data_IF_185607820383
#
_entry.id   IF_185607820383
#
_cell.length_a   1.000
_cell.length_b   1.000
_cell.length_c   1.000
_cell.angle_alpha   90.00
_cell.angle_beta   90.00
_cell.angle_gamma   90.00
#
_symmetry.space_group_name_H-M   'P 1'
#
loop_
_entity.id
_entity.type
_entity.pdbx_description
1 polymer ?
#
# COMPACT_ATOMS: atom_id res chain seq x y z
N UNK A 1 0.67 16.95 3.57
CA UNK A 1 -0.81 17.17 3.51
C UNK A 1 -0.62 16.80 2.54
N UNK A 2 -1.36 15.44 2.14
CA UNK A 2 -2.65 15.73 0.32
C UNK A 2 -3.41 16.58 0.38
N UNK A 3 -3.57 17.18 -0.34
CA UNK A 3 -4.74 18.55 -1.08
C UNK A 3 -6.11 17.35 -1.68
N UNK A 4 -6.76 18.03 -1.26
CA UNK A 4 -8.09 17.31 -1.61
C UNK A 4 -8.28 17.65 -2.71
N UNK A 5 -8.47 16.30 -3.41
CA UNK A 5 -9.12 16.68 -5.41
C UNK A 5 -10.41 17.42 -5.49
N UNK A 6 -10.46 17.92 -5.84
CA UNK A 6 -11.97 18.27 -6.35
C UNK A 6 -12.85 17.24 -7.26
N UNK A 7 -14.03 17.29 -7.29
CA UNK A 7 -14.31 16.21 -7.93
C UNK A 7 -15.11 17.26 -8.88
N UNK A 8 -15.51 16.72 -10.08
CA UNK A 8 -15.64 17.09 -11.08
C UNK A 8 -17.19 16.44 -11.58
N UNK A 9 -18.47 16.26 -12.24
CA UNK A 9 -19.32 15.73 -12.08
C UNK A 9 -18.75 15.81 -14.01
N UNK A 10 -18.63 14.86 -14.86
CA UNK A 10 -18.68 14.39 -16.72
C UNK A 10 -19.82 14.28 -16.82
N UNK A 11 -21.22 13.71 -16.62
CA UNK A 11 -22.27 13.06 -16.79
C UNK A 11 -22.46 14.04 -18.25
N UNK A 12 -22.26 15.10 -18.16
CA UNK A 12 -22.85 16.00 -19.60
C UNK A 12 -21.86 16.20 -20.46
N UNK A 13 -20.66 15.46 -20.39
CA UNK A 13 -19.42 16.03 -21.05
C UNK A 13 -19.23 14.35 -22.09
N UNK A 14 -20.18 14.14 -23.18
CA UNK A 14 -19.92 12.74 -23.59
C UNK A 14 -18.47 12.27 -24.18
N UNK A 15 -17.86 13.56 -24.42
CA UNK A 15 -16.31 12.98 -24.96
C UNK A 15 -15.29 12.44 -24.01
N UNK A 16 -15.68 13.35 -22.50
CA UNK A 16 -14.17 12.72 -21.55
C UNK A 16 -15.30 11.42 -21.06
N UNK A 17 -16.41 11.11 -21.24
CA UNK A 17 -17.64 10.15 -20.91
C UNK A 17 -16.39 8.52 -22.06
N UNK A 18 -16.35 8.94 -23.24
CA UNK A 18 -15.60 8.05 -24.14
C UNK A 18 -14.43 7.47 -23.58
N UNK A 19 -13.32 8.52 -23.36
CA UNK A 19 -12.31 8.68 -22.73
C UNK A 19 -12.06 7.65 -21.43
N UNK A 20 -12.73 8.01 -20.83
CA UNK A 20 -13.17 7.26 -19.46
C UNK A 20 -13.07 5.51 -19.18
N UNK A 21 -14.28 5.36 -20.34
CA UNK A 21 -14.61 4.38 -20.64
C UNK A 21 -13.56 3.41 -21.65
N UNK A 22 -13.36 3.74 -22.32
CA UNK A 22 -11.60 3.38 -22.90
C UNK A 22 -10.74 3.04 -21.69
N UNK A 23 -10.84 4.07 -21.33
CA UNK A 23 -9.14 3.74 -19.96
C UNK A 23 -9.43 2.34 -19.40
N UNK A 24 -10.92 2.67 -18.64
CA UNK A 24 -11.60 1.73 -17.65
C UNK A 24 -11.57 0.51 -18.43
N UNK A 25 -12.19 0.30 -20.11
CA UNK A 25 -11.74 -1.43 -20.82
C UNK A 25 -10.99 -1.62 -20.50
N UNK A 26 -9.59 -1.26 -20.85
CA UNK A 26 -8.33 -1.27 -21.04
C UNK A 26 -7.53 -1.69 -20.11
N UNK A 27 -7.94 -1.06 -18.54
CA UNK A 27 -7.06 -1.07 -17.11
C UNK A 27 -6.15 -0.23 -17.15
N UNK A 28 -5.66 0.46 -18.21
CA UNK A 28 -4.18 1.26 -18.55
C UNK A 28 -4.70 2.62 -18.30
N UNK A 29 -3.82 3.30 -17.74
CA UNK A 29 -3.57 5.07 -17.72
C UNK A 29 -3.56 5.72 -18.97
N UNK A 30 -4.13 6.79 -19.07
CA UNK A 30 -3.86 7.69 -20.18
C UNK A 30 -3.01 8.77 -19.96
N UNK A 31 -2.25 9.75 -20.57
CA UNK A 31 -1.65 10.97 -20.62
C UNK A 31 -2.77 11.64 -21.52
N UNK A 32 -3.29 13.03 -21.21
CA UNK A 32 -3.76 14.11 -21.78
C UNK A 32 -2.93 14.87 -22.03
N UNK A 33 -2.73 15.23 -23.31
CA UNK A 33 -1.70 16.15 -23.58
C UNK A 33 -2.39 17.37 -24.92
N UNK A 34 -2.35 18.56 -24.61
CA UNK A 34 -2.52 19.46 -25.57
C UNK A 34 -0.89 19.74 -26.24
N UNK A 35 -1.16 19.56 -27.69
CA UNK A 35 -0.01 19.62 -28.24
C UNK A 35 1.38 18.99 -27.93
N UNK A 36 2.66 19.81 -27.22
CA UNK A 36 3.66 19.01 -27.03
C UNK A 36 3.71 19.25 -25.38
N UNK A 37 2.60 19.32 -24.45
CA UNK A 37 2.31 19.61 -22.53
C UNK A 37 1.46 18.30 -22.57
N UNK A 38 1.99 17.90 -21.47
CA UNK A 38 1.53 16.81 -20.74
C UNK A 38 0.29 17.71 -19.58
N UNK A 39 -0.86 17.78 -19.42
CA UNK A 39 -2.03 18.52 -19.06
C UNK A 39 -2.56 17.41 -18.06
N UNK A 40 -2.83 16.19 -17.93
CA UNK A 40 -3.69 15.84 -16.87
C UNK A 40 -3.50 14.26 -17.33
N UNK A 41 -3.66 13.29 -16.55
CA UNK A 41 -3.21 11.70 -16.35
C UNK A 41 -4.88 10.88 -16.05
N UNK A 42 -5.23 10.78 -16.99
CA UNK A 42 -6.17 9.66 -16.53
C UNK A 42 -6.07 8.18 -15.96
N UNK A 43 -6.49 7.96 -15.00
CA UNK A 43 -6.16 6.72 -14.45
C UNK A 43 -7.68 5.85 -13.90
N UNK A 44 -7.77 4.97 -14.27
CA UNK A 44 -8.95 3.43 -14.09
C UNK A 44 -8.64 3.76 -12.66
N UNK A 45 -9.77 4.35 -11.69
CA UNK A 45 -10.26 3.97 -10.59
C UNK A 45 -11.35 2.38 -10.03
N UNK A 46 -10.30 1.81 -9.87
CA UNK A 46 -10.71 0.44 -9.34
C UNK A 46 -11.43 0.65 -8.48
N UNK A 47 -12.87 -0.23 -7.99
CA UNK A 47 -13.74 -0.12 -6.94
C UNK A 47 -12.55 -0.09 -5.73
N UNK A 48 -13.04 0.35 -4.94
CA UNK A 48 -11.91 0.00 -3.92
C UNK A 48 -13.17 -1.56 -2.87
N UNK A 49 -12.65 -2.59 -3.32
CA UNK A 49 -12.95 -4.00 -2.70
C UNK A 49 -13.22 -3.55 -1.35
N UNK A 50 -14.27 -3.27 -0.84
CA UNK A 50 -14.78 -2.94 0.22
C UNK A 50 -13.52 -4.83 1.25
N UNK A 51 -12.51 -4.42 2.09
CA UNK A 51 -11.99 -5.97 1.97
C UNK A 51 -12.76 -6.40 3.18
N UNK A 52 -13.40 -7.39 2.51
CA UNK A 52 -14.75 -7.90 3.81
C UNK A 52 -13.22 -8.07 4.84
N UNK A 53 -13.25 -7.63 6.15
CA UNK A 53 -12.16 -7.90 7.24
C UNK A 53 -12.88 -9.35 7.98
N UNK A 54 -12.04 -10.80 7.61
CA UNK A 54 -12.32 -11.39 7.60
C UNK A 54 -12.81 -11.79 9.23
N UNK A 55 -13.84 -12.25 9.68
CA UNK A 55 -14.18 -12.45 11.57
C UNK A 55 -13.57 -13.36 12.04
N UNK A 56 -12.65 -12.77 13.03
CA UNK A 56 -12.05 -13.48 13.81
C UNK A 56 -12.64 -14.47 14.50
N UNK A 57 -11.57 -15.92 14.20
CA UNK A 57 -12.86 -17.26 15.16
C UNK A 57 -12.08 -17.27 16.14
N UNK A 58 -12.54 -17.97 17.08
CA UNK A 58 -11.99 -18.26 18.76
C UNK A 58 -10.71 -18.97 18.20
N UNK A 59 -10.05 -19.54 17.34
CA UNK A 59 -9.10 -20.14 17.13
C UNK A 59 -7.54 -19.05 16.61
N UNK A 60 -8.26 -18.32 16.37
CA UNK A 60 -7.11 -17.05 16.07
C UNK A 60 -7.03 -16.08 17.13
N UNK A 61 -8.52 -15.81 17.85
CA UNK A 61 -8.04 -15.27 19.33
C UNK A 61 -6.97 -16.21 20.10
N UNK A 62 -7.40 -17.77 20.31
CA UNK A 62 -6.38 -18.79 21.39
C UNK A 62 -4.50 -18.47 20.87
N UNK A 63 -4.69 -18.17 19.19
CA UNK A 63 -3.62 -18.53 18.79
C UNK A 63 -2.56 -16.78 18.88
N UNK A 64 -3.77 -15.90 19.10
CA UNK A 64 -3.11 -14.77 19.59
C UNK A 64 -2.52 -14.34 20.91
N UNK A 65 -3.66 -14.81 21.94
CA UNK A 65 -3.27 -15.08 23.05
C UNK A 65 -2.45 -15.98 23.84
N UNK A 66 -1.79 -16.82 22.61
CA UNK A 66 -0.92 -17.69 23.82
C UNK A 66 0.53 -17.28 23.01
N UNK A 67 1.19 -16.19 22.47
CA UNK A 67 2.10 -15.38 22.28
C UNK A 67 2.23 -14.28 23.87
N UNK A 68 0.71 -14.16 24.39
CA UNK A 68 1.00 -13.42 25.05
C UNK A 68 2.05 -13.60 26.46
N UNK A 69 2.87 -12.86 26.80
CA UNK A 69 4.01 -13.18 27.74
C UNK A 69 4.99 -13.94 27.32
N UNK A 70 4.98 -14.36 26.21
CA UNK A 70 5.76 -15.20 25.88
C UNK A 70 7.50 -14.52 25.97
N UNK A 71 7.71 -13.51 26.39
CA UNK A 71 8.90 -12.70 26.30
C UNK A 71 9.39 -12.32 27.76
N UNK A 72 8.44 -13.36 29.06
CA UNK A 72 8.63 -12.90 30.40
C UNK A 72 10.03 -13.33 30.66
N UNK A 73 10.67 -15.09 30.46
CA UNK A 73 11.59 -15.12 30.37
C UNK A 73 13.17 -15.34 29.67
N UNK A 74 12.74 -13.93 29.12
CA UNK A 74 14.34 -13.44 28.05
C UNK A 74 14.78 -12.29 29.03
N UNK A 75 16.14 -12.99 29.23
CA UNK A 75 17.29 -12.85 29.37
C UNK A 75 17.87 -11.38 28.47
N UNK A 76 16.85 -9.83 28.99
CA UNK A 76 16.99 -8.90 28.27
C UNK A 76 18.33 -8.51 27.68
N UNK A 77 19.39 -8.61 28.68
CA UNK A 77 20.43 -8.38 28.54
C UNK A 77 21.40 -9.16 28.04
N UNK A 78 21.28 -10.46 27.96
CA UNK A 78 21.94 -11.10 27.20
C UNK A 78 21.69 -11.03 25.77
N UNK A 79 20.35 -11.05 25.28
CA UNK A 79 19.86 -10.88 23.96
C UNK A 79 20.51 -9.40 23.46
N UNK A 80 20.04 -8.53 24.29
CA UNK A 80 21.11 -7.18 23.92
C UNK A 80 22.75 -7.20 23.29
N UNK A 81 22.98 -8.16 23.99
CA UNK A 81 24.64 -8.17 23.90
C UNK A 81 24.81 -9.15 22.48
N UNK A 82 23.83 -10.22 22.17
CA UNK A 82 23.97 -11.22 21.21
C UNK A 82 23.82 -10.50 19.96
N UNK A 83 22.47 -9.72 20.21
CA UNK A 83 22.61 -8.53 18.79
C UNK A 83 23.43 -7.68 18.23
N UNK A 84 24.37 -6.86 19.49
CA UNK A 84 25.12 -6.18 19.51
C UNK A 84 26.00 -6.92 18.77
N UNK A 85 26.90 -7.83 18.98
CA UNK A 85 27.85 -8.79 18.67
C UNK A 85 27.16 -9.34 17.39
N UNK A 86 25.61 -10.02 16.72
CA UNK A 86 26.02 -10.02 15.24
C UNK A 86 26.35 -8.93 14.34
N UNK A 87 25.43 -7.87 15.06
CA UNK A 87 25.52 -6.29 14.35
C UNK A 87 27.26 -6.41 13.42
N UNK A 88 28.03 -6.66 14.50
CA UNK A 88 29.35 -6.37 14.16
C UNK A 88 30.35 -7.40 13.41
N UNK A 89 29.28 -8.69 13.47
CA UNK A 89 29.93 -9.58 12.58
C UNK A 89 28.97 -9.49 10.92
N UNK A 90 28.46 -8.50 10.46
CA UNK A 90 27.81 -7.99 9.28
C UNK A 90 28.62 -8.13 7.89
N UNK A 91 28.55 -9.38 7.29
CA UNK A 91 28.88 -9.36 5.84
C UNK A 91 28.34 -9.03 4.81
N UNK A 92 27.34 -8.48 5.06
CA UNK A 92 26.47 -7.80 4.30
C UNK A 92 27.40 -6.84 3.39
N UNK A 93 27.07 -6.79 1.98
CA UNK A 93 27.89 -6.10 1.46
C UNK A 93 27.23 -4.26 1.16
N UNK A 94 27.44 -3.06 1.31
CA UNK A 94 26.69 -2.24 0.97
C UNK A 94 25.93 -1.64 0.26
N UNK A 95 24.87 -1.43 0.32
CA UNK A 95 23.74 -1.51 -0.55
C UNK A 95 23.88 0.02 -1.16
N UNK A 96 24.34 0.89 -1.97
CA UNK A 96 23.86 1.82 -3.03
C UNK A 96 22.23 2.15 -2.99
N UNK A 97 22.40 3.32 -2.28
CA UNK A 97 20.99 4.01 -2.53
C UNK A 97 20.81 5.09 -3.74
#
# INVERSE_FOLDING_TARGET
>A
MPRALKRVDISEMPELLRLVDEARKADESRVLSRGREDVAVLRPLKPALRRTRRQKTKADYAAFLSAAGSWRDVDTEKLKSDIYESRRRSTRPPVEL
#
